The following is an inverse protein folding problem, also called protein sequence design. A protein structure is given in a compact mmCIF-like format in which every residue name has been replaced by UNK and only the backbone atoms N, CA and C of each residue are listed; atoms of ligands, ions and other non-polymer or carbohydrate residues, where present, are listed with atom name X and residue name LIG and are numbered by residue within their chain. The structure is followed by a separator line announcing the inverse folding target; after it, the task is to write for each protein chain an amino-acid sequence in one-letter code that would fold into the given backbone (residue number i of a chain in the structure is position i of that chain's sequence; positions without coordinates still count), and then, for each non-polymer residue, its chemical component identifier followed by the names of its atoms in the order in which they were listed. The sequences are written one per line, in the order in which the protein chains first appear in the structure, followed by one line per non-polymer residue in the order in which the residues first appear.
data_IF_851255230788
#
_entry.id   IF_851255230788
#
_cell.length_a   1.000
_cell.length_b   1.000
_cell.length_c   1.000
_cell.angle_alpha   90.00
_cell.angle_beta   90.00
_cell.angle_gamma   90.00
#
_symmetry.space_group_name_H-M   'P 1'
#
loop_
_entity.id
_entity.type
_entity.pdbx_description
1 polymer ?
#
# COMPACT_ATOMS: atom_id res chain seq x y z
N UNK A 1 -17.66 21.81 13.72
CA UNK A 1 -16.91 20.65 13.21
C UNK A 1 -15.44 20.35 13.59
N UNK A 2 -14.76 19.96 14.66
CA UNK A 2 -13.38 19.65 14.67
C UNK A 2 -12.82 18.94 12.87
N UNK A 3 -12.27 20.18 12.51
CA UNK A 3 -11.37 19.56 11.36
C UNK A 3 -10.62 18.83 11.89
N UNK A 4 -10.18 17.43 11.37
CA UNK A 4 -8.54 16.52 11.85
C UNK A 4 -7.81 17.33 11.81
N UNK A 5 -6.54 17.42 12.18
CA UNK A 5 -5.25 17.66 11.93
C UNK A 5 -4.54 18.13 10.38
N UNK A 6 -5.51 18.15 9.41
CA UNK A 6 -5.13 18.40 8.03
C UNK A 6 -4.74 17.02 7.91
N UNK A 7 -4.86 16.03 8.26
CA UNK A 7 -4.43 14.69 7.99
C UNK A 7 -5.61 14.27 7.19
N UNK A 8 -5.27 13.64 5.74
CA UNK A 8 -5.60 12.78 4.62
C UNK A 8 -5.00 11.08 5.02
N UNK A 9 -5.79 9.95 4.71
CA UNK A 9 -4.96 8.69 4.23
C UNK A 9 -5.87 8.33 3.51
N UNK A 10 -5.68 7.91 2.32
CA UNK A 10 -5.92 6.85 1.26
C UNK A 10 -5.54 5.16 1.84
N UNK A 11 -7.22 4.77 1.91
CA UNK A 11 -7.12 3.36 2.67
C UNK A 11 -8.07 2.76 1.65
N UNK A 12 -8.03 1.11 1.72
CA UNK A 12 -8.97 0.67 1.47
C UNK A 12 -8.84 -1.28 1.86
N UNK A 13 -8.15 -2.32 1.67
CA UNK A 13 -8.70 -3.48 0.95
C UNK A 13 -7.11 -3.70 2.66
N UNK A 14 -6.31 -2.64 2.92
CA UNK A 14 -4.74 -3.48 3.26
C UNK A 14 -5.38 -3.00 4.40
N UNK A 15 -6.38 -2.22 5.24
CA UNK A 15 -6.70 -2.29 7.10
C UNK A 15 -7.71 -1.49 6.60
N UNK A 16 -9.02 -2.36 7.97
CA UNK A 16 -9.89 -1.88 7.55
C UNK A 16 -10.35 -0.17 8.25
N UNK A 17 -11.37 1.02 8.01
CA UNK A 17 -11.19 2.08 7.97
C UNK A 17 -11.57 1.87 10.28
N UNK A 18 -12.46 1.19 10.27
CA UNK A 18 -12.49 1.29 11.56
C UNK A 18 -11.35 1.19 12.63
N UNK A 19 -10.48 0.26 12.17
CA UNK A 19 -9.21 -0.23 12.84
C UNK A 19 -8.18 0.92 12.79
N UNK A 20 -8.63 1.55 11.81
CA UNK A 20 -7.36 2.81 11.35
C UNK A 20 -7.85 4.29 12.12
N UNK A 21 -9.12 4.35 12.13
CA UNK A 21 -9.50 5.33 13.08
C UNK A 21 -9.42 5.24 14.64
N UNK A 22 -9.06 4.32 15.26
CA UNK A 22 -8.44 3.96 16.54
C UNK A 22 -7.18 4.31 16.78
N UNK A 23 -6.01 4.51 15.47
CA UNK A 23 -4.82 4.61 15.47
C UNK A 23 -4.54 6.28 15.17
N UNK A 24 -5.64 6.89 14.45
CA UNK A 24 -5.19 8.56 13.90
C UNK A 24 -6.61 8.88 13.68
N UNK A 25 -6.52 10.16 13.85
CA UNK A 25 -7.48 10.58 13.81
C UNK A 25 -7.13 11.94 12.57
N UNK A 26 -7.64 11.04 11.55
CA UNK A 26 -7.60 11.50 10.33
C UNK A 26 -9.10 11.27 9.15
N UNK A 27 -8.87 12.01 8.29
CA UNK A 27 -9.79 11.96 7.16
C UNK A 27 -9.28 10.74 6.04
N UNK A 28 -10.67 9.45 6.42
CA UNK A 28 -9.61 8.00 5.38
C UNK A 28 -10.77 8.30 4.26
N UNK A 29 -9.93 8.52 3.19
CA UNK A 29 -10.54 8.77 1.58
C UNK A 29 -10.32 6.95 1.18
N UNK A 30 -11.24 6.77 0.01
CA UNK A 30 -10.66 5.34 -1.14
C UNK A 30 -9.07 4.92 -1.07
N UNK A 31 -9.07 4.04 -1.68
CA UNK A 31 -7.71 4.05 -2.38
C UNK A 31 -7.59 5.32 -4.05
N UNK A 32 -6.30 5.57 -3.49
CA UNK A 32 -5.84 6.79 -4.20
C UNK A 32 -6.05 6.40 -6.05
N UNK A 33 -6.62 7.35 -6.49
CA UNK A 33 -6.54 7.03 -8.01
C UNK A 33 -5.82 8.19 -8.76
N UNK A 34 -5.83 8.15 -10.22
CA UNK A 34 -5.47 9.64 -10.66
C UNK A 34 -6.26 11.00 -10.36
N UNK A 35 -6.07 11.94 -9.95
CA UNK A 35 -6.21 13.32 -9.85
C UNK A 35 -6.85 13.45 -8.38
N UNK A 36 -7.09 12.68 -7.63
CA UNK A 36 -7.31 12.21 -6.42
C UNK A 36 -6.27 13.50 -5.44
N UNK A 37 -5.12 13.26 -5.86
CA UNK A 37 -4.21 14.56 -4.73
C UNK A 37 -4.27 15.43 -5.33
N UNK A 38 -4.56 15.82 -6.79
CA UNK A 38 -4.20 16.96 -7.18
C UNK A 38 -5.75 17.63 -6.15
N UNK A 39 -7.26 17.25 -6.47
CA UNK A 39 -8.02 17.76 -5.79
C UNK A 39 -7.67 17.99 -4.41
N UNK A 40 -7.25 17.01 -3.83
CA UNK A 40 -6.77 17.13 -2.28
C UNK A 40 -6.17 18.35 -1.91
N UNK A 41 -4.84 18.06 -2.60
CA UNK A 41 -4.30 19.69 -2.36
C UNK A 41 -4.55 21.22 -2.17
N UNK A 42 -5.77 21.05 -3.03
CA UNK A 42 -6.87 22.20 -2.89
C UNK A 42 -7.25 22.59 -1.44
N UNK A 43 -6.97 21.53 -0.87
CA UNK A 43 -7.94 21.71 0.69
C UNK A 43 -6.58 22.00 1.93
N UNK A 44 -5.21 22.13 0.73
CA UNK A 44 -4.15 22.69 1.79
C UNK A 44 -3.68 21.45 2.76
N UNK A 45 -3.87 20.37 2.53
CA UNK A 45 -4.01 19.64 4.30
C UNK A 45 -2.29 19.67 4.36
N UNK A 46 -2.17 19.16 5.90
CA UNK A 46 -0.82 19.41 6.48
C UNK A 46 0.07 18.03 5.88
N UNK A 47 -0.68 16.81 5.90
CA UNK A 47 0.02 16.01 5.72
C UNK A 47 -1.38 14.95 4.85
N UNK A 48 -0.62 14.13 3.76
CA UNK A 48 -1.17 12.83 2.69
C UNK A 48 -0.36 11.45 2.84
N UNK A 49 -1.23 10.48 3.84
CA UNK A 49 -0.74 9.15 3.84
C UNK A 49 -1.49 8.44 2.55
N UNK A 50 -0.62 7.52 1.94
CA UNK A 50 -1.35 6.65 0.79
C UNK A 50 -0.85 5.14 1.61
N UNK A 51 -1.86 4.42 1.72
CA UNK A 51 -1.61 3.25 1.67
C UNK A 51 -1.84 2.17 0.45
N UNK A 52 -3.18 2.73 0.26
CA UNK A 52 -3.63 1.62 -0.91
C UNK A 52 -4.14 2.93 -2.15
N UNK A 53 -4.12 2.31 -3.33
CA UNK A 53 -4.51 2.72 -4.86
C UNK A 53 -5.04 1.55 -5.65
N UNK A 54 -5.68 2.08 -6.39
CA UNK A 54 -6.40 1.43 -7.99
C UNK A 54 -5.09 0.73 -8.65
N UNK A 55 -5.44 -0.28 -9.13
CA UNK A 55 -4.55 -0.86 -10.28
C UNK A 55 -5.53 -1.34 -11.42
N UNK A 56 -4.69 -1.07 -12.64
CA UNK A 56 -5.43 -1.52 -13.83
C UNK A 56 -6.60 -1.13 -14.53
N UNK A 57 -7.97 -1.29 -13.89
CA UNK A 57 -9.11 -0.73 -14.64
C UNK A 57 -9.28 0.91 -13.96
N UNK A 58 -8.78 1.15 -13.15
CA UNK A 58 -8.78 2.96 -12.74
C UNK A 58 -7.28 2.89 -12.78
N UNK A 59 -7.17 4.29 -13.56
CA UNK A 59 -5.51 4.68 -13.38
C UNK A 59 -4.83 5.19 -12.36
N UNK A 60 -4.04 4.35 -11.77
CA UNK A 60 -3.62 4.66 -11.08
C UNK A 60 -2.99 6.37 -10.62
N UNK A 61 -2.32 6.48 -9.53
CA UNK A 61 -2.18 7.78 -9.28
C UNK A 61 -0.64 7.94 -9.95
N UNK A 62 -0.45 9.32 -10.33
CA UNK A 62 0.64 9.61 -11.48
C UNK A 62 1.39 10.01 -9.86
N UNK A 63 3.01 9.92 -10.57
CA UNK A 63 4.51 9.89 -9.22
C UNK A 63 4.04 11.75 -9.58
N UNK A 64 3.87 12.21 -10.76
CA UNK A 64 3.63 13.99 -11.14
C UNK A 64 2.66 14.80 -10.04
N UNK A 65 1.59 13.98 -9.48
CA UNK A 65 0.89 14.35 -8.30
C UNK A 65 1.11 14.64 -6.98
N UNK A 66 2.28 13.42 -7.21
CA UNK A 66 3.01 13.62 -5.55
C UNK A 66 3.75 14.49 -5.08
N UNK A 67 4.47 14.74 -6.80
CA UNK A 67 5.45 15.40 -6.34
C UNK A 67 5.30 16.82 -6.22
N UNK A 68 3.90 17.20 -7.13
CA UNK A 68 3.18 18.70 -7.04
C UNK A 68 2.61 18.39 -5.71
N UNK A 69 2.47 17.75 -4.86
CA UNK A 69 2.04 18.01 -3.53
C UNK A 69 3.16 18.28 -2.66
N UNK A 70 4.07 17.81 -2.75
CA UNK A 70 5.51 17.89 -2.14
C UNK A 70 6.00 19.11 -1.99
N UNK A 71 6.09 19.64 -3.67
CA UNK A 71 6.30 20.99 -4.23
C UNK A 71 5.58 21.71 -3.49
N UNK A 72 4.27 21.88 -3.37
CA UNK A 72 3.57 22.67 -2.18
C UNK A 72 3.29 22.65 -0.76
N UNK A 73 4.49 21.65 -0.58
CA UNK A 73 5.23 21.95 0.81
C UNK A 73 4.14 21.13 1.98
N UNK A 74 3.61 19.82 1.02
CA UNK A 74 2.55 19.04 2.03
C UNK A 74 3.48 17.69 2.41
N UNK A 75 3.41 17.44 3.34
CA UNK A 75 3.95 16.53 3.41
C UNK A 75 3.40 14.76 2.84
N UNK A 76 3.88 13.80 2.16
CA UNK A 76 3.37 12.93 1.77
C UNK A 76 4.17 11.58 2.22
N UNK A 77 3.38 10.58 2.48
CA UNK A 77 3.84 9.57 3.39
C UNK A 77 3.14 8.54 2.53
N UNK A 78 4.20 7.73 2.50
CA UNK A 78 3.68 5.56 1.72
C UNK A 78 3.93 5.00 2.29
N UNK A 79 2.61 4.07 2.26
CA UNK A 79 3.70 2.74 2.61
C UNK A 79 2.69 1.64 2.77
N UNK A 80 3.15 0.14 2.25
CA UNK A 80 2.63 -0.72 1.37
C UNK A 80 1.80 -0.77 0.53
N UNK A 81 1.21 -2.04 -0.28
CA UNK A 81 0.64 -1.81 -1.73
C UNK A 81 1.39 -0.41 -2.75
N UNK A 82 0.28 0.37 -3.29
CA UNK A 82 0.42 1.58 -3.99
C UNK A 82 1.70 2.13 -3.63
N UNK A 83 1.26 2.61 -2.21
CA UNK A 83 2.20 3.44 -1.59
C UNK A 83 3.65 3.72 -1.16
N UNK A 84 3.90 1.73 -0.73
CA UNK A 84 5.10 1.75 -0.94
C UNK A 84 6.08 1.91 -2.20
N UNK A 85 5.38 1.28 -3.82
CA UNK A 85 5.96 1.47 -4.62
C UNK A 85 6.49 3.39 -5.04
N UNK A 86 4.73 4.11 -4.72
CA UNK A 86 5.63 5.49 -5.11
C UNK A 86 6.21 5.75 -4.02
N UNK A 87 6.23 5.43 -2.30
CA UNK A 87 7.45 5.86 -1.92
C UNK A 87 8.57 5.77 -2.43
N UNK A 88 9.03 4.48 -2.65
CA UNK A 88 10.34 3.76 -3.58
C UNK A 88 10.90 4.82 -4.13
N UNK A 89 10.07 5.17 -5.17
CA UNK A 89 10.34 5.83 -6.38
C UNK A 89 10.77 7.43 -5.86
N UNK A 90 9.92 7.97 -5.25
CA UNK A 90 9.48 9.56 -4.86
C UNK A 90 10.68 9.86 -3.49
N UNK A 91 11.27 9.29 -2.67
CA UNK A 91 11.70 8.87 -1.36
C UNK A 91 13.13 10.29 -1.90
N UNK A 92 13.66 9.86 -2.92
CA UNK A 92 14.44 10.88 -3.36
C UNK A 92 14.14 12.23 -2.93
N UNK A 93 13.14 12.39 -3.29
CA UNK A 93 11.94 13.87 -3.71
C UNK A 93 11.53 14.31 -3.01
N UNK A 94 11.81 13.72 -1.90
CA UNK A 94 11.20 13.62 -0.08
C UNK A 94 9.79 13.29 0.32
N UNK A 95 9.00 12.39 -0.44
CA UNK A 95 8.47 11.23 -0.24
C UNK A 95 8.77 10.84 1.26
N UNK A 96 7.96 10.54 2.37
CA UNK A 96 8.12 9.45 3.55
C UNK A 96 7.56 8.15 3.04
N UNK A 97 8.97 7.77 3.00
CA UNK A 97 8.56 5.73 2.89
C UNK A 97 8.57 5.32 4.34
N UNK A 98 7.41 4.67 4.53
CA UNK A 98 7.15 3.92 5.78
C UNK A 98 7.02 2.31 5.74
N UNK A 99 7.77 1.30 6.79
CA UNK A 99 7.72 0.19 7.05
C UNK A 99 8.28 -0.83 6.01
N UNK A 100 8.22 -2.07 5.57
CA UNK A 100 9.41 -3.20 5.15
C UNK A 100 8.88 -3.57 3.91
N UNK A 101 7.58 -2.99 3.00
CA UNK A 101 7.56 -3.07 1.74
C UNK A 101 8.08 -1.98 1.18
N UNK A 102 8.41 -0.67 1.16
CA UNK A 102 9.13 0.48 1.04
C UNK A 102 10.09 0.16 1.55
N UNK A 103 10.99 -0.60 1.91
CA UNK A 103 12.61 0.14 2.20
C UNK A 103 12.72 -1.73 1.58
N UNK A 104 11.98 -2.76 1.16
CA UNK A 104 12.13 -3.31 0.10
C UNK A 104 12.65 -3.69 -1.46
N UNK A 105 11.22 -2.17 -1.48
CA UNK A 105 11.57 -1.57 -2.99
C UNK A 105 12.50 -1.30 -2.99
N UNK A 106 12.44 0.03 -2.01
CA UNK A 106 13.82 1.02 -1.92
C UNK A 106 15.22 0.50 -2.26
N UNK A 107 15.22 -0.76 -1.38
CA UNK A 107 16.78 -1.41 -1.53
C UNK A 107 16.79 -2.13 -2.81
N UNK A 108 15.79 -2.61 -3.32
CA UNK A 108 15.92 -3.55 -4.89
C UNK A 108 15.68 -4.89 -4.38
N UNK A 109 15.33 -5.36 -3.00
CA UNK A 109 14.48 -6.88 -2.96
C UNK A 109 13.79 -7.08 -3.55
N UNK A 110 12.38 -6.22 -3.92
CA UNK A 110 11.48 -6.50 -4.34
C UNK A 110 11.76 -5.16 -6.11
N UNK A 111 11.52 -5.47 -7.50
CA UNK A 111 10.78 -4.86 -8.21
C UNK A 111 9.68 -4.78 -9.32
N UNK A 112 8.82 -5.90 -8.97
CA UNK A 112 7.47 -6.05 -9.47
C UNK A 112 6.86 -5.79 -8.48
N UNK A 113 5.71 -4.62 -9.35
CA UNK A 113 4.34 -4.14 -9.19
C UNK A 113 3.47 -5.43 -8.31
N UNK A 114 3.75 -6.13 -8.79
CA UNK A 114 2.63 -7.69 -8.64
C UNK A 114 2.75 -8.25 -7.05
N UNK A 115 4.18 -7.55 -6.39
CA UNK A 115 4.25 -8.58 -4.98
C UNK A 115 3.29 -7.97 -4.19
N UNK A 116 2.99 -6.15 -4.24
CA UNK A 116 1.81 -6.12 -3.84
C UNK A 116 0.33 -5.85 -3.87
N UNK A 117 0.13 -6.19 -5.12
CA UNK A 117 -1.10 -5.98 -5.74
C UNK A 117 -2.05 -7.82 -5.38
N UNK A 118 -3.28 -7.04 -5.17
CA UNK A 118 -4.37 -7.82 -4.53
C UNK A 118 -5.78 -7.71 -5.28
N UNK A 119 -6.35 -8.80 -5.64
CA UNK A 119 -7.68 -8.43 -5.92
C UNK A 119 -8.89 -8.45 -5.00
N UNK A 120 -9.43 -7.21 -4.83
CA UNK A 120 -10.94 -7.14 -4.03
C UNK A 120 -11.60 -7.19 -4.17
N UNK A 121 -13.38 -7.31 -3.21
CA UNK A 121 -14.55 -6.58 -3.27
C UNK A 121 -14.46 -5.63 -3.69
N UNK A 122 -15.61 -5.02 -3.65
CA UNK A 122 -16.02 -3.37 -3.47
C UNK A 122 -16.06 -2.70 -2.72
N UNK A 123 -16.07 -1.84 -2.54
CA UNK A 123 -16.11 -0.93 -1.62
C UNK A 123 -16.90 -0.66 -0.31
N UNK A 124 -18.28 -1.36 -1.34
CA UNK A 124 -19.80 -1.57 -0.08
C UNK A 124 -19.62 -2.93 0.30
N UNK A 125 -19.12 -3.48 0.35
CA UNK A 125 -18.43 -4.70 0.90
C UNK A 125 -17.34 -4.67 2.26
N UNK A 126 -16.76 -3.53 2.09
CA UNK A 126 -15.46 -2.93 3.26
C UNK A 126 -14.07 -3.54 2.40
N UNK A 127 -13.63 -4.24 0.77
CA UNK A 127 -13.06 -4.32 0.49
C UNK A 127 -12.40 -5.68 0.75
N UNK A 128 -13.28 -6.53 0.43
CA UNK A 128 -13.11 -7.79 0.79
C UNK A 128 -12.09 -8.33 -0.20
N UNK A 129 -10.88 -9.43 0.67
CA UNK A 129 -9.37 -9.73 -0.10
C UNK A 129 -9.98 -11.07 -1.14
N UNK A 130 -9.63 -10.87 -2.05
CA UNK A 130 -9.92 -12.35 -3.39
C UNK A 130 -8.55 -13.08 -3.74
N UNK A 131 -7.44 -12.55 -3.06
CA UNK A 131 -5.96 -12.41 -3.46
C UNK A 131 -5.46 -12.48 -2.13
N UNK A 132 -4.06 -12.88 -2.15
CA UNK A 132 -3.29 -12.74 -1.44
C UNK A 132 -2.01 -11.66 -1.94
N UNK A 133 -1.45 -10.77 -1.42
CA UNK A 133 -0.32 -10.36 -2.08
C UNK A 133 1.30 -11.01 -1.72
N UNK A 134 1.94 -10.95 -2.80
CA UNK A 134 3.05 -11.92 -2.59
C UNK A 134 4.14 -11.75 -1.02
N UNK A 135 4.05 -10.67 -1.58
CA UNK A 135 5.16 -10.03 0.37
C UNK A 135 4.22 -10.55 1.28
N UNK A 136 3.18 -10.78 1.68
CA UNK A 136 2.11 -11.39 2.77
C UNK A 136 2.71 -12.78 2.69
N UNK A 137 2.67 -13.74 1.76
CA UNK A 137 3.22 -15.03 0.95
C UNK A 137 4.58 -15.13 1.50
N UNK A 138 5.62 -14.66 1.34
CA UNK A 138 7.00 -14.81 1.59
C UNK A 138 7.41 -14.32 3.07
N UNK A 139 6.44 -13.58 3.35
CA UNK A 139 6.53 -13.03 4.79
C UNK A 139 6.41 -14.07 5.85
N UNK A 140 5.07 -14.87 5.40
CA UNK A 140 4.32 -15.84 6.32
C UNK A 140 5.31 -17.66 6.19
N UNK A 141 6.01 -17.62 4.47
CA UNK A 141 6.70 -18.63 4.54
C UNK A 141 8.19 -18.12 5.08
N UNK A 142 8.87 -17.21 5.31
CA UNK A 142 9.62 -17.14 6.17
C UNK A 142 9.52 -17.47 7.65
N UNK A 143 8.70 -17.03 8.53
CA UNK A 143 8.27 -16.91 9.42
C UNK A 143 8.33 -18.95 9.65
N UNK A 144 7.40 -19.31 8.97
CA UNK A 144 7.45 -21.00 8.93
C UNK A 144 8.33 -21.56 9.08
N UNK A 145 9.46 -21.16 8.17
CA UNK A 145 10.38 -21.57 8.04
C UNK A 145 11.42 -21.13 9.34
N UNK A 146 11.30 -20.17 9.96
CA UNK A 146 12.34 -19.54 11.19
C UNK A 146 11.69 -20.38 11.98
N UNK A 147 10.19 -20.96 12.58
CA UNK A 147 9.82 -21.61 13.39
C UNK A 147 10.01 -22.77 12.99
N UNK A 148 10.68 -23.22 11.76
CA UNK A 148 10.89 -25.02 11.99
C UNK A 148 9.38 -25.71 11.37
N UNK A 149 7.94 -25.01 11.24
CA UNK A 149 7.27 -25.58 10.50
C UNK A 149 7.37 -26.53 9.36
N UNK A 150 8.32 -25.70 8.43
CA UNK A 150 8.43 -26.82 6.83
C UNK A 150 10.16 -25.91 7.22
N UNK A 151 10.71 -27.39 6.20
CA UNK A 151 11.95 -26.70 6.08
C UNK A 151 12.76 -25.61 5.24
N UNK A 152 13.33 -24.93 5.28
CA UNK A 152 13.63 -23.66 4.49
C UNK A 152 14.27 -23.75 2.68
N UNK A 153 14.04 -25.26 2.11
CA UNK A 153 14.20 -25.52 0.74
C UNK A 153 12.56 -25.75 0.53
N UNK A 154 11.49 -26.43 1.31
CA UNK A 154 10.20 -26.15 1.41
C UNK A 154 9.53 -24.84 1.05
N UNK A 155 9.84 -23.98 2.18
CA UNK A 155 9.48 -22.71 1.83
C UNK A 155 9.81 -21.89 0.65
N UNK A 156 11.23 -22.27 0.08
CA UNK A 156 11.78 -21.70 -1.52
C UNK A 156 10.69 -22.06 -2.36
N UNK A 157 10.48 -23.54 -2.18
CA UNK A 157 9.39 -23.92 -3.41
C UNK A 157 8.27 -23.45 -3.31
N UNK A 158 7.72 -23.18 -2.19
CA UNK A 158 6.61 -22.60 -2.13
C UNK A 158 5.97 -21.19 -2.65
N UNK A 159 7.04 -20.57 -2.20
CA UNK A 159 7.61 -19.08 -2.42
C UNK A 159 7.74 -19.03 -4.24
N UNK A 160 8.35 -20.06 -5.05
CA UNK A 160 8.86 -20.07 -5.69
C UNK A 160 6.77 -20.56 -6.91
N UNK A 161 6.53 -21.20 -6.49
CA UNK A 161 4.97 -21.88 -7.09
C UNK A 161 4.27 -20.45 -6.82
N UNK A 162 4.31 -20.06 -5.52
CA UNK A 162 3.21 -18.24 -5.22
C UNK A 162 3.69 -17.48 -6.65
N UNK A 163 4.99 -17.19 -6.62
CA UNK A 163 5.47 -16.20 -7.42
C UNK A 163 5.25 -16.21 -8.77
N UNK A 164 4.79 -17.62 -9.61
CA UNK A 164 4.54 -18.43 -10.81
C UNK A 164 2.76 -18.18 -11.34
N UNK A 165 2.20 -17.77 -10.36
CA UNK A 165 1.25 -17.99 -10.19
C UNK A 165 0.77 -16.11 -10.66
N UNK A 166 -0.34 -15.82 -11.26
CA UNK A 166 -0.91 -14.57 -11.48
C UNK A 166 -1.50 -14.21 -10.26
N UNK A 167 -0.94 -12.58 -9.84
CA UNK A 167 -1.33 -12.37 -8.92
C UNK A 167 -3.11 -12.38 -8.43
N UNK A 168 -3.94 -12.48 -9.28
CA UNK A 168 -4.99 -12.30 -8.87
C UNK A 168 -5.44 -13.89 -8.32
N UNK A 169 -4.72 -14.78 -8.53
CA UNK A 169 -5.05 -16.36 -8.53
C UNK A 169 -3.99 -16.84 -7.04
N UNK A 170 -3.74 -15.98 -6.60
CA UNK A 170 -2.68 -15.96 -5.36
C UNK A 170 -3.28 -16.41 -4.27
N UNK A 171 -3.10 -17.60 -3.76
CA UNK A 171 -3.86 -17.91 -1.97
C UNK A 171 -3.23 -19.18 -1.40
N UNK A 172 -3.22 -19.75 -0.27
CA UNK A 172 -2.63 -20.82 0.54
C UNK A 172 -3.10 -21.94 0.17
N UNK A 173 -4.50 -21.89 -0.02
CA UNK A 173 -5.49 -23.19 -0.74
C UNK A 173 -5.17 -23.57 -1.99
N UNK A 174 -4.90 -22.81 -3.09
CA UNK A 174 -4.41 -22.97 -4.29
C UNK A 174 -2.73 -23.22 -4.15
N UNK A 175 -2.11 -22.59 -3.55
CA UNK A 175 -0.47 -22.87 -3.16
C UNK A 175 -0.11 -24.04 -2.65
N UNK A 176 -0.99 -24.42 -1.79
CA UNK A 176 -0.59 -25.90 -1.72
C UNK A 176 -0.85 -27.16 -2.68
N UNK A 177 -2.24 -26.99 -3.32
CA UNK A 177 -2.59 -28.01 -3.89
C UNK A 177 -1.65 -28.02 -5.15
N UNK A 178 -0.77 -26.77 -5.57
CA UNK A 178 0.14 -27.23 -6.95
C UNK A 178 1.44 -27.61 -6.10
N UNK A 179 1.80 -27.20 -4.81
CA UNK A 179 2.86 -27.57 -4.09
C UNK A 179 3.08 -29.37 -3.62
N UNK A 180 1.59 -30.08 -3.62
CA UNK A 180 1.58 -31.15 -3.56
C UNK A 180 1.39 -31.83 -5.10
N UNK A 181 0.71 -31.53 -6.07
CA UNK A 181 0.95 -32.06 -7.30
C UNK A 181 2.29 -32.16 -8.26
N UNK A 182 3.23 -31.02 -7.47
CA UNK A 182 4.54 -31.16 -7.77
C UNK A 182 5.71 -31.81 -7.01
N UNK A 183 4.85 -32.68 -6.19
CA UNK A 183 5.48 -33.69 -5.62
C UNK A 183 6.33 -33.11 -4.24
N UNK A 184 6.09 -31.82 -4.07
CA UNK A 184 6.36 -31.71 -2.56
C UNK A 184 6.09 -32.85 -0.89
N UNK A 185 6.96 -32.93 -0.07
CA UNK A 185 6.28 -34.05 0.79
C UNK A 185 5.06 -33.31 1.79
N UNK A 186 4.14 -33.95 1.63
CA UNK A 186 2.94 -34.34 2.27
C UNK A 186 2.71 -33.94 3.79
N UNK A 187 3.66 -34.23 4.43
CA UNK A 187 3.83 -34.37 5.63
C UNK A 187 4.22 -33.00 5.94
N UNK A 188 5.22 -32.17 5.56
CA UNK A 188 5.43 -30.59 5.27
C UNK A 188 4.23 -30.08 4.95
N UNK A 189 3.52 -30.49 3.78
CA UNK A 189 2.64 -29.69 3.68
C UNK A 189 1.27 -29.40 4.20
N UNK A 190 1.11 -30.50 4.87
CA UNK A 190 0.07 -30.74 6.42
C UNK A 190 0.27 -29.92 6.98
N UNK A 191 1.50 -29.71 7.74
CA UNK A 191 2.65 -29.09 8.91
C UNK A 191 1.98 -27.60 8.60
N UNK A 192 2.45 -27.29 7.60
CA UNK A 192 2.28 -25.42 7.53
C UNK A 192 0.49 -25.40 6.86
N UNK A 193 -0.22 -26.68 6.82
CA UNK A 193 -1.57 -26.09 6.49
C UNK A 193 -1.91 -26.01 7.88
N UNK A 194 -1.78 -26.86 9.02
CA UNK A 194 -1.92 -26.79 10.46
C UNK A 194 -1.73 -25.40 10.80
N UNK A 195 -0.59 -24.82 10.37
CA UNK A 195 -0.21 -24.13 11.36
C UNK A 195 -0.59 -22.79 10.61
N UNK A 196 -0.83 -22.42 9.50
CA UNK A 196 -1.19 -21.17 8.70
C UNK A 196 -2.13 -20.72 9.67
N UNK A 197 -3.25 -21.25 10.00
CA UNK A 197 -4.92 -20.33 10.52
C UNK A 197 -3.96 -19.42 11.82
N UNK A 198 -2.61 -19.74 12.31
CA UNK A 198 -2.57 -18.62 13.12
C UNK A 198 -1.34 -18.34 12.89
N UNK A 199 -0.44 -18.66 12.11
CA UNK A 199 1.11 -18.21 11.62
C UNK A 199 1.15 -17.25 10.02
N UNK A 200 -0.19 -17.22 9.73
CA UNK A 200 -0.35 -16.38 8.95
C UNK A 200 0.33 -14.81 9.28
N UNK A 201 0.83 -13.72 8.44
CA UNK A 201 0.98 -12.97 8.56
C UNK A 201 0.54 -11.79 7.50
N UNK A 202 0.39 -10.64 8.00
CA UNK A 202 0.12 -9.87 6.92
C UNK A 202 0.81 -8.46 6.93
N UNK A 203 1.68 -8.59 6.53
CA UNK A 203 2.69 -7.28 6.43
C UNK A 203 2.18 -6.28 5.61
N UNK A 204 1.16 -6.66 4.42
CA UNK A 204 0.65 -5.12 3.96
C UNK A 204 -0.09 -4.15 5.33
N UNK A 205 -0.53 -5.14 6.40
CA UNK A 205 -1.12 -4.54 7.44
C UNK A 205 -0.35 -3.79 8.39
N UNK A 206 0.61 -4.65 8.59
CA UNK A 206 1.51 -3.88 9.68
C UNK A 206 2.43 -2.89 9.05
N UNK A 207 2.39 -2.79 8.14
CA UNK A 207 2.95 -1.30 7.37
C UNK A 207 2.12 -0.10 6.94
N UNK A 208 0.65 -0.67 6.62
CA UNK A 208 -0.21 0.65 7.04
C UNK A 208 -0.40 0.96 8.28
N UNK A 209 -0.14 0.09 9.53
CA UNK A 209 -0.31 0.26 11.19
C UNK A 209 0.68 1.50 10.97
N UNK A 210 2.42 0.92 11.03
CA UNK A 210 3.42 2.04 10.84
C UNK A 210 2.98 3.31 10.59
N UNK A 211 2.37 3.61 8.63
CA UNK A 211 2.53 4.86 8.80
C UNK A 211 1.74 5.33 9.27
N UNK A 212 0.46 5.14 10.04
CA UNK A 212 -0.53 5.75 10.60
C UNK A 212 0.30 5.99 12.12
N UNK A 213 1.11 5.41 12.92
CA UNK A 213 2.20 5.85 14.00
C UNK A 213 3.04 6.78 13.57
N UNK A 214 3.44 6.54 12.24
CA UNK A 214 4.62 7.65 11.82
C UNK A 214 3.99 8.95 11.86
N UNK A 215 2.71 8.95 11.04
CA UNK A 215 1.79 10.08 10.87
C UNK A 215 1.62 11.05 12.27
N UNK A 216 1.12 10.33 13.32
CA UNK A 216 0.46 10.51 14.36
C UNK A 216 1.93 11.13 14.99
N UNK A 217 3.18 10.18 14.89
CA UNK A 217 4.25 11.59 15.85
C UNK A 217 4.34 12.82 15.06
N UNK A 218 4.90 12.26 13.96
CA UNK A 218 5.15 13.60 12.98
C UNK A 218 3.99 14.81 13.70
N UNK A 219 2.92 14.40 13.40
CA UNK A 219 1.92 15.73 13.71
C UNK A 219 2.24 16.29 15.04
N UNK A 220 2.31 15.07 16.06
CA UNK A 220 2.45 15.84 17.56
C UNK A 220 3.78 16.70 17.83
N UNK A 221 4.79 16.20 16.99
CA UNK A 221 6.09 16.98 16.92
C UNK A 221 6.17 17.98 16.25
N UNK A 222 4.82 18.48 15.56
CA UNK A 222 4.60 19.68 15.01
C UNK A 222 5.57 19.63 13.89
N UNK A 223 5.76 18.95 13.39
CA UNK A 223 7.27 18.71 12.27
C UNK A 223 6.21 19.35 10.70
N UNK A 224 7.06 20.14 9.95
CA UNK A 224 6.89 20.64 8.59
C UNK A 224 7.45 19.39 7.75
N UNK A 225 6.99 19.44 6.54
CA UNK A 225 7.10 18.72 5.13
C UNK A 225 8.80 19.14 5.17
N UNK A 226 9.14 17.87 4.45
CA UNK A 226 10.57 17.79 4.11
C UNK A 226 11.26 19.60 2.99
N UNK A 227 12.22 19.25 3.04
CA UNK A 227 12.56 20.34 2.15
C UNK A 227 12.57 19.64 0.86
N UNK A 228 11.57 20.78 0.07
CA UNK A 228 11.95 20.66 -1.33
C UNK A 228 12.98 20.58 -2.50
N UNK A 229 13.87 19.91 -2.68
CA UNK A 229 15.18 19.88 -3.72
C UNK A 229 15.15 19.42 -4.92
N UNK A 230 14.15 19.79 -5.64
CA UNK A 230 13.59 19.26 -7.13
C UNK A 230 13.27 20.45 -7.47
N UNK A 231 12.92 21.04 -9.22
CA UNK A 231 11.88 22.11 -9.82
C UNK A 231 11.13 21.17 -10.25
N UNK A 232 10.28 21.73 -9.82
CA UNK A 232 9.19 21.00 -11.00
C UNK A 232 8.72 21.46 -12.08
N UNK A 233 8.50 20.48 -12.83
CA UNK A 233 8.53 21.06 -14.30
C UNK A 233 7.34 20.90 -14.74
N UNK A 234 6.58 22.04 -15.57
CA UNK A 234 5.14 22.35 -15.93
C UNK A 234 5.10 21.61 -17.29
N UNK A 235 4.37 20.27 -17.56
CA UNK A 235 4.32 20.17 -18.54
C UNK A 235 2.64 20.42 -19.55
N UNK A 236 2.46 20.50 -20.86
CA UNK A 236 0.87 20.41 -21.02
C UNK A 236 0.22 19.19 -20.71
N UNK A 237 0.44 18.16 -20.50
CA UNK A 237 -0.41 17.45 -19.65
C UNK A 237 -0.79 17.32 -18.58
N UNK A 238 0.10 18.34 -17.56
CA UNK A 238 -0.27 19.03 -16.36
C UNK A 238 -0.97 19.54 -16.34
N UNK A 239 -0.81 20.51 -16.76
CA UNK A 239 -1.38 21.87 -16.58
C UNK A 239 -3.07 21.51 -17.08
N UNK A 240 -2.98 20.68 -18.08
CA UNK A 240 -4.44 20.10 -18.22
C UNK A 240 -5.25 19.36 -16.82
N UNK A 241 -4.15 18.48 -16.51
CA UNK A 241 -4.82 17.74 -15.27
C UNK A 241 -5.22 19.01 -13.84
N UNK A 242 -4.56 19.66 -14.22
CA UNK A 242 -4.76 20.50 -13.18
C UNK A 242 -6.25 21.74 -12.72
N UNK A 243 -6.42 21.77 -14.72
CA UNK A 243 -7.60 22.48 -14.79
C UNK A 243 -8.68 21.55 -14.33
N UNK A 244 -9.01 20.76 -15.08
CA UNK A 244 -9.63 19.60 -15.06
C UNK A 244 -9.90 18.93 -13.51
N UNK A 245 -9.06 18.98 -12.70
CA UNK A 245 -9.16 18.62 -11.49
C UNK A 245 -9.71 20.38 -10.88
N UNK A 246 -9.42 21.06 -10.92
CA UNK A 246 -10.35 22.41 -10.43
C UNK A 246 -11.51 22.00 -10.89
N UNK A 247 -11.91 21.94 -11.99
CA UNK A 247 -13.36 22.34 -12.97
C UNK A 247 -14.03 21.08 -12.02
N UNK A 248 -14.18 19.96 -11.79
CA UNK A 248 -14.40 18.79 -11.30
C UNK A 248 -14.67 18.71 -10.03
N UNK A 249 -13.96 19.90 -9.06
CA UNK A 249 -14.43 20.02 -7.71
C UNK A 249 -15.34 20.93 -7.87
N UNK A 250 -15.87 22.34 -9.02
CA UNK A 250 -16.81 23.60 -8.88
C UNK A 250 -18.10 23.11 -8.97
N UNK A 251 -18.30 21.77 -9.95
CA UNK A 251 -19.15 20.82 -10.17
C UNK A 251 -19.92 19.76 -8.68
N UNK A 252 -19.29 19.86 -7.77
CA UNK A 252 -19.70 18.52 -6.56
C UNK A 252 -19.66 19.32 -5.21
N UNK A 253 -20.78 19.74 -5.09
CA UNK A 253 -21.26 20.21 -3.82
C UNK A 253 -21.41 19.11 -3.66
N UNK A 254 -20.53 18.15 -2.00
CA UNK A 254 -20.62 17.14 -1.18
C UNK A 254 -22.11 17.57 -0.09
N UNK A 255 -23.30 16.83 -0.67
CA UNK A 255 -24.55 16.40 0.13
C UNK A 255 -23.62 14.90 0.78
#
# INVERSE_FOLDING_TARGET
MHTPDGLYVFLGPTLPRAEAARRLDATYLPPVAQGDIIRLCARQPRAIGIVDGYFENIPSVWHKEILHAIHLGIAVFGASSMGALRAAELHPFGMIGVGAVFEAFRDGRLEDDDEVAVIHGPAELGYPGLSEAMVNIRRTLADAAQEGVVPAATARRLEAIAKGLPYRERGYGRLLRLAAAEGLPEEELADFRHWLPNGRCDQKREDALDLLRTMRRWAMDGRRAPEVRFHFEHTALWDRALRDGAHRQAGNPLD
#
